data_IF_090578375547
#
_entry.id   IF_090578375547
#
_cell.length_a   1.000
_cell.length_b   1.000
_cell.length_c   1.000
_cell.angle_alpha   90.00
_cell.angle_beta   90.00
_cell.angle_gamma   90.00
#
_symmetry.space_group_name_H-M   'P 1'
#
loop_
_entity.id
_entity.type
_entity.pdbx_description
1 polymer ?
#
# COMPACT_ATOMS: atom_id res chain seq x y z
N UNK A 1 -8.62 -19.52 -13.87
CA UNK A 1 -8.08 -20.15 -13.23
C UNK A 1 -6.94 -18.88 -12.49
N UNK A 2 -7.02 -18.60 -11.36
CA UNK A 2 -6.53 -17.48 -10.28
C UNK A 2 -5.34 -18.38 -10.60
N UNK A 3 -3.89 -16.97 -11.13
CA UNK A 3 -2.67 -17.27 -11.08
C UNK A 3 -1.69 -17.54 -9.45
N UNK A 4 -2.60 -16.20 -8.85
CA UNK A 4 -1.77 -16.25 -7.82
C UNK A 4 -3.58 -15.98 -6.20
N UNK A 5 -3.51 -16.09 -5.51
CA UNK A 5 -4.24 -15.58 -4.50
C UNK A 5 -4.37 -14.15 -4.40
N UNK A 6 -3.55 -13.07 -4.34
CA UNK A 6 -3.86 -11.79 -4.80
C UNK A 6 -2.38 -10.99 -5.33
N UNK A 7 -2.45 -9.92 -5.27
CA UNK A 7 -1.84 -8.61 -6.18
C UNK A 7 -1.60 -8.05 -5.03
N UNK A 8 -0.18 -7.56 -4.97
CA UNK A 8 0.03 -6.15 -4.06
C UNK A 8 1.25 -5.33 -3.91
N UNK A 9 0.39 -4.36 -4.32
CA UNK A 9 1.18 -2.97 -5.36
C UNK A 9 1.79 -2.53 -3.95
N UNK A 10 3.32 -2.16 -4.34
CA UNK A 10 4.00 -1.29 -3.31
C UNK A 10 4.27 -0.07 -4.00
N UNK A 11 3.94 0.78 -3.73
CA UNK A 11 3.93 2.31 -4.07
C UNK A 11 4.40 3.26 -2.89
N UNK A 12 5.61 4.03 -4.46
CA UNK A 12 6.23 5.29 -3.40
C UNK A 12 5.36 5.78 -3.92
N UNK A 13 5.30 7.43 -3.15
CA UNK A 13 5.34 8.46 -3.64
C UNK A 13 6.13 9.32 -2.96
N UNK A 14 7.02 10.26 -3.89
CA UNK A 14 7.73 11.49 -3.57
C UNK A 14 7.40 12.53 -3.95
N UNK A 15 7.80 13.93 -3.57
CA UNK A 15 7.84 15.28 -3.63
C UNK A 15 6.27 15.54 -3.59
N UNK A 16 5.48 14.67 -2.70
CA UNK A 16 4.07 15.10 -2.12
C UNK A 16 3.85 16.24 -1.40
N UNK A 17 2.86 17.01 -1.53
CA UNK A 17 2.33 17.89 -0.42
C UNK A 17 2.70 17.44 0.67
N UNK A 18 3.45 18.20 2.03
CA UNK A 18 4.01 17.96 3.02
C UNK A 18 2.36 17.72 4.20
N UNK A 19 2.14 18.82 3.64
CA UNK A 19 0.75 18.97 5.08
C UNK A 19 -0.43 18.58 4.55
N UNK A 20 -0.33 17.34 3.88
CA UNK A 20 -1.13 16.20 3.06
C UNK A 20 -1.05 14.80 4.05
N UNK A 21 0.17 15.00 4.43
CA UNK A 21 1.22 13.99 5.17
C UNK A 21 1.27 13.92 6.62
N UNK A 22 0.81 14.87 7.50
CA UNK A 22 1.34 15.36 8.51
C UNK A 22 -0.14 14.92 9.55
N UNK A 23 -1.24 15.25 8.88
CA UNK A 23 -2.42 14.83 9.91
C UNK A 23 -2.90 13.19 9.99
N UNK A 24 -3.59 13.03 11.23
CA UNK A 24 -4.15 11.37 11.05
C UNK A 24 -5.61 10.86 10.52
N UNK A 25 -5.99 12.08 10.86
CA UNK A 25 -7.40 11.78 10.20
C UNK A 25 -7.62 12.13 8.72
N UNK A 26 -6.81 13.30 8.85
CA UNK A 26 -7.44 13.29 7.29
C UNK A 26 -6.63 12.33 6.32
N UNK A 27 -5.23 11.70 6.53
CA UNK A 27 -4.87 10.68 6.08
C UNK A 27 -5.39 9.36 5.75
N UNK A 28 -5.88 9.14 7.09
CA UNK A 28 -6.92 8.11 7.59
C UNK A 28 -8.33 7.55 6.27
N UNK A 29 -9.29 9.50 6.83
CA UNK A 29 -9.94 9.84 5.54
C UNK A 29 -10.20 9.47 4.08
N UNK A 30 -8.39 9.69 3.68
CA UNK A 30 -8.08 9.34 2.36
C UNK A 30 -8.14 7.72 2.46
N UNK A 31 -7.13 7.15 2.79
CA UNK A 31 -6.44 5.61 3.05
C UNK A 31 -8.52 5.18 2.39
N UNK A 32 -8.79 5.27 3.73
CA UNK A 32 -10.55 5.12 3.52
C UNK A 32 -11.33 5.00 2.29
N UNK A 33 -11.40 6.44 1.72
CA UNK A 33 -12.04 6.64 0.43
C UNK A 33 -10.94 5.85 -0.30
N UNK A 34 -10.06 5.63 -0.71
CA UNK A 34 -9.22 5.05 -1.37
C UNK A 34 -9.85 3.37 -1.26
N UNK A 35 -9.90 2.84 -0.51
CA UNK A 35 -10.12 1.39 0.19
C UNK A 35 -11.57 0.83 -0.89
N UNK A 36 -12.73 1.86 -0.11
CA UNK A 36 -14.04 1.59 -0.46
C UNK A 36 -14.06 2.71 -1.59
N UNK A 37 -13.64 3.26 -2.57
CA UNK A 37 -13.80 4.12 -4.16
C UNK A 37 -13.62 2.58 -4.65
N UNK A 38 -12.13 2.16 -4.41
CA UNK A 38 -11.85 1.05 -5.55
C UNK A 38 -12.79 -0.80 -4.93
N UNK A 39 -13.35 -0.82 -4.54
CA UNK A 39 -14.36 -1.81 -4.55
C UNK A 39 -14.05 -2.58 -3.04
N UNK A 40 -12.88 -2.65 -2.06
CA UNK A 40 -12.85 -3.25 -1.36
C UNK A 40 -13.50 -3.40 0.33
N UNK A 41 -13.68 -4.56 0.97
CA UNK A 41 -14.36 -4.33 2.18
C UNK A 41 -13.72 -4.28 3.38
N UNK A 42 -13.57 -2.68 3.59
CA UNK A 42 -12.91 -2.55 5.24
C UNK A 42 -13.55 -3.25 6.14
N UNK A 43 -12.51 -4.22 6.73
CA UNK A 43 -12.91 -5.07 8.24
C UNK A 43 -12.92 -3.73 9.42
N UNK A 44 -11.57 -3.01 9.55
CA UNK A 44 -11.18 -2.33 10.71
C UNK A 44 -10.01 -1.57 9.97
N UNK A 45 -9.06 -0.48 10.85
CA UNK A 45 -8.39 0.29 10.36
C UNK A 45 -7.99 1.08 11.87
N UNK A 46 -6.31 1.20 11.62
CA UNK A 46 -5.87 1.85 12.80
C UNK A 46 -4.74 3.01 12.65
N UNK A 47 -4.68 4.08 13.27
CA UNK A 47 -3.98 5.09 12.37
C UNK A 47 -2.96 5.39 13.60
N UNK A 48 -1.93 5.76 13.69
CA UNK A 48 -1.02 6.61 14.39
C UNK A 48 -0.32 7.94 13.97
N UNK A 49 -0.57 8.90 14.58
CA UNK A 49 0.22 10.36 14.42
C UNK A 49 1.86 10.10 15.51
N UNK A 50 3.07 10.27 14.54
CA UNK A 50 4.14 10.66 15.50
C UNK A 50 4.51 11.84 15.95
N UNK A 51 5.31 11.94 16.29
CA UNK A 51 5.92 13.55 16.52
C UNK A 51 6.88 13.43 16.02
N UNK A 52 7.57 14.72 15.98
CA UNK A 52 6.27 15.54 15.25
C UNK A 52 5.59 15.92 14.27
N UNK A 53 5.46 15.02 13.63
CA UNK A 53 4.75 15.01 12.65
C UNK A 53 4.83 13.48 12.46
N UNK A 54 4.37 12.83 11.11
CA UNK A 54 4.55 11.87 10.35
C UNK A 54 3.49 10.76 11.05
N UNK A 55 2.61 9.83 9.81
CA UNK A 55 1.35 9.34 10.00
C UNK A 55 1.54 7.64 9.57
N UNK A 56 1.32 6.23 10.35
CA UNK A 56 1.79 5.33 9.84
C UNK A 56 0.31 4.54 10.06
N UNK A 57 -0.54 4.15 9.03
CA UNK A 57 -1.77 3.73 8.92
C UNK A 57 -2.01 2.29 8.15
N UNK A 58 -2.83 1.65 8.55
CA UNK A 58 -3.41 -0.09 8.39
C UNK A 58 -5.06 -0.19 8.14
N UNK A 59 -5.49 -0.30 6.87
CA UNK A 59 -6.99 -0.97 6.60
C UNK A 59 -6.81 -2.44 6.36
N UNK A 60 -7.26 -2.74 7.57
CA UNK A 60 -7.84 -4.16 7.05
C UNK A 60 -9.03 -4.49 5.88
N UNK A 61 -8.45 -5.04 5.07
CA UNK A 61 -9.88 -5.65 4.25
C UNK A 61 -9.93 -7.15 4.26
N UNK A 62 -11.20 -7.79 3.64
CA UNK A 62 -11.44 -8.96 3.80
C UNK A 62 -9.86 -9.72 2.85
N UNK A 63 -9.17 -10.70 3.67
CA UNK A 63 -8.23 -11.49 3.42
C UNK A 63 -6.59 -10.72 3.33
N UNK A 64 -6.32 -9.20 3.33
CA UNK A 64 -5.40 -8.87 3.25
C UNK A 64 -5.65 -7.32 3.39
N UNK A 65 -4.99 -5.77 3.17
CA UNK A 65 -4.73 -4.65 3.86
C UNK A 65 -4.26 -3.58 2.77
N UNK A 66 -4.60 -2.43 3.21
CA UNK A 66 -4.10 -1.29 2.59
C UNK A 66 -3.20 -0.62 3.79
N UNK A 67 -1.72 -0.43 3.47
CA UNK A 67 -1.29 0.88 4.66
C UNK A 67 -0.20 1.92 3.97
N UNK A 68 0.03 2.98 4.81
CA UNK A 68 0.77 3.93 4.91
C UNK A 68 1.59 4.14 5.48
N UNK A 69 2.55 4.32 5.29
CA UNK A 69 3.63 5.31 6.36
C UNK A 69 4.21 6.72 5.77
N UNK A 70 3.83 7.59 6.33
CA UNK A 70 4.67 9.34 5.78
C UNK A 70 5.95 9.82 6.37
N UNK A 71 6.52 10.39 6.03
CA UNK A 71 7.60 11.24 6.20
C UNK A 71 7.30 12.93 5.72
N UNK A 72 6.58 13.75 6.03
CA UNK A 72 6.90 14.88 5.98
C UNK A 72 7.78 15.88 5.40
N UNK A 73 8.74 15.60 5.98
CA UNK A 73 9.76 16.39 6.13
C UNK A 73 10.96 15.90 4.59
N UNK A 74 10.30 14.69 4.39
CA UNK A 74 10.83 14.24 2.43
C UNK A 74 9.59 14.79 2.03
N UNK A 75 8.46 14.55 1.72
CA UNK A 75 7.61 14.52 0.74
C UNK A 75 7.18 13.42 0.39
N UNK A 76 7.53 12.41 1.57
CA UNK A 76 7.31 11.08 1.22
C UNK A 76 6.50 10.34 1.99
N UNK A 77 5.92 9.32 1.16
CA UNK A 77 4.91 8.41 1.35
C UNK A 77 4.94 7.00 0.72
N UNK A 78 5.62 5.69 1.62
CA UNK A 78 5.48 4.38 1.63
C UNK A 78 3.75 3.78 1.68
N UNK A 79 3.28 3.49 0.70
CA UNK A 79 1.76 2.66 0.42
C UNK A 79 1.87 1.53 0.11
N UNK A 80 1.31 0.25 0.74
CA UNK A 80 0.80 -1.05 0.15
C UNK A 80 -0.44 -1.23 -0.29
N UNK A 81 -1.03 -1.63 -1.58
CA UNK A 81 -1.96 -1.87 -1.45
C UNK A 81 -2.25 -3.48 -1.55
N UNK A 82 -2.51 -4.23 -1.17
CA UNK A 82 -2.50 -5.77 -0.79
C UNK A 82 -4.19 -5.89 -0.54
N UNK A 83 -4.31 -6.68 -2.11
CA UNK A 83 -5.66 -7.48 -2.33
C UNK A 83 -5.67 -8.52 -2.86
N UNK A 84 -7.01 -8.90 -2.99
CA UNK A 84 -7.25 -10.53 -3.25
C UNK A 84 -7.83 -11.13 -4.40
N UNK A 85 -9.13 -9.98 -4.48
CA UNK A 85 -10.00 -9.78 -5.28
C UNK A 85 -9.84 -9.12 -6.81
N UNK A 86 -10.20 -10.03 -7.90
CA UNK A 86 -9.97 -9.17 -9.09
C UNK A 86 -11.42 -8.59 -9.77
N UNK A 87 -12.29 -8.00 -8.46
CA UNK A 87 -13.16 -7.21 -9.32
C UNK A 87 -12.30 -5.59 -8.16
N UNK A 88 -11.05 -5.82 -7.63
CA UNK A 88 -10.77 -3.92 -7.17
C UNK A 88 -10.09 -3.80 -8.10
N UNK A 89 -10.70 -2.49 -8.31
CA UNK A 89 -10.38 -1.30 -8.78
C UNK A 89 -8.93 -0.42 -8.71
N UNK A 90 -7.68 -0.88 -8.27
CA UNK A 90 -6.55 -0.58 -7.53
C UNK A 90 -6.40 1.02 -8.41
N UNK A 91 -6.45 0.90 -9.96
CA UNK A 91 -6.52 2.24 -10.50
C UNK A 91 -7.87 3.87 -9.52
N UNK A 92 -8.44 2.96 -9.39
CA UNK A 92 -8.87 4.12 -8.23
C UNK A 92 -8.51 4.63 -7.23
N UNK A 93 -8.41 3.46 -6.28
CA UNK A 93 -7.47 3.96 -5.37
C UNK A 93 -6.07 4.65 -5.49
N UNK A 94 -5.72 4.52 -6.66
CA UNK A 94 -4.09 5.36 -6.92
C UNK A 94 -4.88 7.01 -7.47
N UNK A 95 -5.77 6.81 -8.43
CA UNK A 95 -6.28 8.13 -8.72
C UNK A 95 -7.05 8.94 -7.15
N UNK A 96 -7.30 8.47 -6.19
CA UNK A 96 -7.42 9.42 -5.11
C UNK A 96 -6.18 9.75 -4.00
N UNK A 97 -5.30 8.14 -4.39
CA UNK A 97 -4.12 9.02 -3.30
C UNK A 97 -4.02 9.98 -4.21
N UNK A 98 -3.42 10.03 -5.42
CA UNK A 98 -2.57 11.08 -5.92
C UNK A 98 -3.23 12.51 -5.96
N UNK A 99 -4.47 12.30 -6.19
CA UNK A 99 -5.59 13.70 -6.32
C UNK A 99 -5.19 14.37 -4.77
N UNK A 100 -5.31 13.19 -3.40
CA UNK A 100 -4.83 14.22 -2.22
C UNK A 100 -3.40 13.99 -1.76
N UNK A 101 -2.90 13.80 -2.06
CA UNK A 101 -1.01 13.21 -1.41
C UNK A 101 -0.39 13.97 -2.28
N UNK A 102 -1.04 14.46 -3.98
CA UNK A 102 0.03 15.02 -4.82
C UNK A 102 1.29 14.64 -5.10
N UNK A 103 1.71 13.75 -5.40
CA UNK A 103 3.36 13.31 -5.75
C UNK A 103 3.66 13.52 -6.61
N UNK A 104 4.85 14.51 -6.59
CA UNK A 104 5.55 15.00 -7.97
C UNK A 104 5.86 13.34 -8.48
N UNK A 105 6.23 12.55 -8.19
CA UNK A 105 7.06 11.61 -8.52
C UNK A 105 6.36 9.90 -7.96
N UNK A 106 6.05 8.89 -8.45
CA UNK A 106 5.60 7.83 -8.31
C UNK A 106 6.32 6.79 -9.17
N UNK A 107 6.99 5.79 -8.00
CA UNK A 107 7.16 4.49 -8.33
C UNK A 107 6.47 3.73 -7.94
N UNK A 108 6.40 2.30 -8.37
CA UNK A 108 5.30 1.43 -8.37
C UNK A 108 5.73 -0.12 -8.58
N UNK A 109 5.65 -0.86 -7.75
CA UNK A 109 6.08 -2.08 -8.22
C UNK A 109 4.93 -3.67 -7.39
N UNK A 110 4.53 -4.59 -9.04
CA UNK A 110 3.68 -4.97 -8.32
C UNK A 110 3.90 -6.14 -8.32
N UNK A 111 3.58 -6.81 -7.18
CA UNK A 111 4.16 -8.23 -6.62
C UNK A 111 2.53 -9.41 -6.69
N UNK A 112 2.98 -10.68 -7.35
CA UNK A 112 1.70 -11.86 -7.30
C UNK A 112 1.71 -12.45 -6.07
N UNK A 113 1.10 -12.07 -4.80
CA UNK A 113 1.13 -13.52 -3.70
C UNK A 113 0.27 -14.72 -3.66
N UNK A 114 1.01 -15.87 -2.93
CA UNK A 114 0.40 -16.85 -3.22
C UNK A 114 0.37 -17.43 -4.91
N UNK A 115 1.55 -17.69 -5.23
CA UNK A 115 1.50 -18.44 -6.69
C UNK A 115 0.96 -19.54 -6.72
N UNK A 116 -0.31 -19.74 -7.47
CA UNK A 116 -0.91 -21.36 -7.03
C UNK A 116 -0.09 -22.02 -8.40
N UNK A 117 1.13 -23.12 -7.96
CA UNK A 117 1.38 -23.67 -9.11
C UNK A 117 0.73 -24.92 -9.63
N UNK A 118 0.08 -24.81 -10.91
CA UNK A 118 0.06 -25.54 -12.07
C UNK A 118 0.98 -25.24 -13.05
N UNK A 119 2.61 -24.51 -13.42
CA UNK A 119 3.18 -24.14 -13.67
C UNK A 119 4.49 -23.83 -12.70
N UNK A 120 5.03 -25.06 -13.31
CA UNK A 120 6.96 -24.45 -13.28
C UNK A 120 7.74 -23.73 -12.51
N UNK A 121 7.82 -23.17 -11.33
CA UNK A 121 8.45 -22.29 -10.94
C UNK A 121 9.63 -23.17 -10.19
N UNK A 122 10.86 -23.36 -10.75
CA UNK A 122 12.17 -23.40 -10.11
C UNK A 122 12.18 -22.45 -8.98
N UNK A 123 12.24 -23.55 -7.72
CA UNK A 123 12.42 -22.53 -6.77
C UNK A 123 13.97 -21.74 -6.97
N UNK A 124 14.03 -20.39 -7.10
CA UNK A 124 15.39 -20.04 -6.78
C UNK A 124 15.36 -19.78 -5.22
N UNK A 125 17.01 -19.96 -4.99
CA UNK A 125 17.56 -20.63 -3.85
C UNK A 125 17.36 -19.34 -3.01
N UNK A 126 16.55 -19.96 -1.30
CA UNK A 126 16.84 -18.61 -0.50
C UNK A 126 17.86 -17.78 -0.25
N UNK A 127 17.72 -16.37 -0.20
CA UNK A 127 19.09 -15.79 0.18
C UNK A 127 20.24 -16.27 1.22
N UNK A 128 20.98 -16.68 1.32
CA UNK A 128 21.92 -16.56 2.02
C UNK A 128 21.88 -15.81 3.13
N UNK A 129 21.41 -16.04 4.45
CA UNK A 129 21.77 -14.75 5.02
C UNK A 129 23.03 -14.83 5.75
N UNK A 130 24.15 -13.78 4.98
CA UNK A 130 25.63 -13.61 5.03
C UNK A 130 25.45 -12.96 6.83
N UNK A 131 25.59 -14.18 7.86
CA UNK A 131 26.41 -13.89 8.68
C UNK A 131 27.75 -13.03 8.77
N UNK A 132 27.93 -11.93 9.29
CA UNK A 132 29.05 -11.15 9.15
C UNK A 132 29.82 -11.72 10.55
N UNK A 133 30.74 -12.26 10.47
CA UNK A 133 31.80 -12.53 11.60
C UNK A 133 32.25 -11.21 12.49
#
# INVERSE_FOLDING_TARGET
MKKSLGTHLIVEFFDCDPHTLTDKDFVERVMMEAALKSHTHPIGSFFHQFKPYGVSGVIVIEESHYTIHTWPEHGYAAIDLFYCSEDVDVEKALEILEKYFKPGRISLVEMQRGLLRGVGVKAEQPLKLVATS
#
